data_IF_232246057002
#
_entry.id   IF_232246057002
#
_cell.length_a   1.000
_cell.length_b   1.000
_cell.length_c   1.000
_cell.angle_alpha   90.00
_cell.angle_beta   90.00
_cell.angle_gamma   90.00
#
_symmetry.space_group_name_H-M   'P 1'
#
loop_
_entity.id
_entity.type
_entity.pdbx_description
1 polymer ?
#
# COMPACT_ATOMS: atom_id res chain seq x y z
N UNK A 1 -10.41 -46.05 -15.32
CA UNK A 1 -9.66 -45.05 -15.89
C UNK A 1 -10.45 -44.37 -15.07
N UNK A 2 -10.06 -44.34 -14.13
CA UNK A 2 -10.51 -42.74 -12.89
C UNK A 2 -9.99 -41.38 -13.53
N UNK A 3 -10.65 -40.73 -14.27
CA UNK A 3 -10.53 -38.99 -14.84
C UNK A 3 -11.50 -37.94 -14.84
N UNK A 4 -12.49 -37.98 -14.08
CA UNK A 4 -13.82 -36.85 -14.29
C UNK A 4 -14.09 -36.48 -12.79
N UNK A 5 -13.32 -36.41 -11.44
CA UNK A 5 -13.98 -35.43 -10.52
C UNK A 5 -12.70 -34.77 -10.27
N UNK A 6 -11.75 -33.90 -10.61
CA UNK A 6 -11.36 -33.48 -10.18
C UNK A 6 -11.14 -31.49 -10.91
N UNK A 7 -12.63 -31.30 -11.73
CA UNK A 7 -12.83 -29.93 -12.45
C UNK A 7 -13.46 -29.06 -11.35
N UNK A 8 -14.30 -29.32 -10.02
CA UNK A 8 -15.25 -28.80 -9.84
C UNK A 8 -14.80 -27.41 -8.41
N UNK A 9 -13.59 -27.68 -8.24
CA UNK A 9 -12.78 -26.38 -7.05
C UNK A 9 -11.88 -25.82 -7.99
N UNK A 10 -11.46 -25.70 -9.01
CA UNK A 10 -10.45 -24.67 -9.91
C UNK A 10 -10.67 -23.14 -10.44
N UNK A 11 -12.16 -22.60 -9.49
CA UNK A 11 -12.60 -21.64 -10.29
C UNK A 11 -13.46 -21.08 -8.58
N UNK A 12 -13.19 -20.68 -7.82
CA UNK A 12 -13.60 -19.50 -6.83
C UNK A 12 -13.15 -18.17 -7.09
N UNK A 13 -13.31 -17.18 -7.80
CA UNK A 13 -12.28 -15.93 -8.38
C UNK A 13 -12.51 -15.35 -7.11
N UNK A 14 -11.43 -15.23 -6.57
CA UNK A 14 -11.29 -14.26 -5.66
C UNK A 14 -11.81 -13.06 -5.94
N UNK A 15 -12.49 -12.35 -5.03
CA UNK A 15 -12.92 -10.96 -5.31
C UNK A 15 -11.96 -10.06 -4.25
N UNK A 16 -10.97 -9.58 -4.85
CA UNK A 16 -9.95 -8.36 -4.38
C UNK A 16 -11.09 -7.06 -4.63
N UNK A 17 -10.71 -6.41 -3.00
CA UNK A 17 -11.41 -5.21 -2.77
C UNK A 17 -10.47 -3.84 -3.43
N UNK A 18 -11.41 -3.81 -4.90
CA UNK A 18 -10.65 -2.77 -5.96
C UNK A 18 -11.44 -1.46 -5.27
N UNK A 19 -11.01 -0.64 -4.32
CA UNK A 19 -11.80 0.58 -4.74
C UNK A 19 -11.41 1.59 -5.95
N UNK A 20 -12.54 2.28 -6.12
CA UNK A 20 -12.24 3.54 -7.38
C UNK A 20 -11.53 4.83 -7.19
N UNK A 21 -10.64 5.01 -8.12
CA UNK A 21 -10.12 6.20 -7.85
C UNK A 21 -10.24 7.07 -7.15
N UNK A 22 -12.27 7.55 -7.51
CA UNK A 22 -13.12 8.17 -7.02
C UNK A 22 -13.06 8.55 -5.41
N UNK A 23 -12.75 7.56 -4.65
CA UNK A 23 -13.05 7.20 -3.72
C UNK A 23 -11.60 7.22 -2.92
N UNK A 24 -10.40 7.48 -3.57
CA UNK A 24 -8.76 7.69 -2.97
C UNK A 24 -8.93 9.15 -2.61
N UNK A 25 -9.01 9.57 -1.19
CA UNK A 25 -9.07 10.36 -0.54
C UNK A 25 -8.08 10.58 0.75
N UNK A 26 -7.95 9.87 1.43
CA UNK A 26 -7.11 9.79 2.74
C UNK A 26 -5.80 9.29 2.26
N UNK A 27 -4.95 9.76 3.03
CA UNK A 27 -3.62 10.27 2.89
C UNK A 27 -2.40 9.07 3.62
N UNK A 28 -2.00 8.66 2.68
CA UNK A 28 -0.93 7.70 2.83
C UNK A 28 0.27 8.23 4.18
N UNK A 29 0.36 7.44 5.07
CA UNK A 29 1.41 8.45 6.05
C UNK A 29 3.11 8.04 5.64
N UNK A 30 3.20 7.30 4.71
CA UNK A 30 4.34 6.81 4.14
C UNK A 30 5.01 7.84 3.32
N UNK A 31 4.01 8.01 2.35
CA UNK A 31 3.71 8.73 1.07
C UNK A 31 3.36 10.38 0.85
N UNK A 32 2.67 10.56 1.85
CA UNK A 32 2.13 11.90 1.65
C UNK A 32 0.73 11.97 0.22
N UNK A 33 0.66 10.76 -0.40
CA UNK A 33 -0.31 10.80 -1.44
C UNK A 33 -1.44 10.84 -1.33
N UNK A 34 -2.49 11.12 -1.30
CA UNK A 34 -4.04 10.71 -1.02
C UNK A 34 -4.19 9.51 -2.00
N UNK A 35 -4.19 8.16 -1.55
CA UNK A 35 -4.18 7.11 -2.23
C UNK A 35 -4.60 5.62 -1.85
N UNK A 36 -5.33 6.16 -0.48
CA UNK A 36 -6.15 5.48 0.31
C UNK A 36 -8.03 5.95 0.37
N UNK A 37 -8.44 4.45 0.25
CA UNK A 37 -10.03 5.24 0.37
C UNK A 37 -10.43 5.22 1.78
N UNK A 38 -9.65 4.44 3.02
CA UNK A 38 -10.08 4.71 3.96
C UNK A 38 -9.25 4.39 5.33
N UNK A 39 -8.68 4.78 5.92
CA UNK A 39 -7.61 4.63 6.98
C UNK A 39 -7.78 3.67 8.07
N UNK A 40 -6.99 2.46 8.42
CA UNK A 40 -7.13 1.81 9.73
C UNK A 40 -7.97 0.33 9.18
N UNK A 41 -8.08 0.35 7.89
CA UNK A 41 -8.52 -0.84 7.27
C UNK A 41 -6.87 -1.90 6.63
N UNK A 42 -6.21 -2.05 7.47
CA UNK A 42 -4.84 -2.80 6.28
C UNK A 42 -5.06 -2.58 5.05
N UNK A 43 -5.24 -1.40 3.90
CA UNK A 43 -4.88 -1.18 3.06
C UNK A 43 -3.69 -1.32 2.44
N UNK A 44 -3.28 -1.65 1.59
CA UNK A 44 -2.17 -1.20 1.07
C UNK A 44 -1.81 -0.09 -0.19
N UNK A 45 -1.19 0.86 0.29
CA UNK A 45 -0.84 2.13 -0.13
C UNK A 45 -0.26 1.66 -1.99
N UNK A 46 -0.82 1.85 -3.37
CA UNK A 46 -0.14 2.05 -4.33
C UNK A 46 1.25 2.57 -4.90
N UNK A 47 1.16 3.20 -4.02
CA UNK A 47 2.48 4.39 -4.28
C UNK A 47 3.41 4.19 -3.87
N UNK A 48 3.38 3.23 -2.82
CA UNK A 48 4.86 3.19 -1.79
C UNK A 48 4.62 1.81 -1.05
N UNK A 49 3.72 1.06 -1.16
CA UNK A 49 3.37 -0.64 -0.63
C UNK A 49 3.44 -0.22 0.90
N UNK A 50 3.14 0.97 1.41
CA UNK A 50 3.24 0.53 2.88
C UNK A 50 1.11 0.15 2.89
N UNK A 51 1.75 -0.71 3.88
CA UNK A 51 0.26 -0.84 4.38
C UNK A 51 -0.14 -0.69 5.46
N UNK A 52 -1.50 0.12 5.41
CA UNK A 52 -2.22 0.89 6.75
C UNK A 52 -2.62 0.21 7.97
N UNK A 53 -1.88 -0.28 8.73
CA UNK A 53 -1.29 -0.60 10.23
C UNK A 53 -2.26 0.42 11.39
N UNK A 54 -2.66 1.97 10.55
CA UNK A 54 -2.90 2.35 11.68
C UNK A 54 -2.15 3.12 12.65
N UNK A 55 -0.72 3.32 11.89
CA UNK A 55 0.10 3.91 12.55
C UNK A 55 0.14 5.61 11.64
N UNK A 56 0.51 6.38 12.56
CA UNK A 56 0.59 8.04 11.85
C UNK A 56 1.63 8.59 12.56
N UNK A 57 1.77 10.20 11.94
CA UNK A 57 2.88 10.92 12.59
C UNK A 57 3.55 10.66 13.94
N UNK A 58 2.35 10.55 14.78
CA UNK A 58 2.31 10.70 16.42
C UNK A 58 3.32 9.23 16.79
N UNK A 59 3.15 8.36 16.13
CA UNK A 59 4.14 7.52 16.29
C UNK A 59 5.06 6.32 15.25
N UNK A 60 5.50 7.94 14.72
CA UNK A 60 7.03 7.37 13.59
C UNK A 60 7.68 6.68 13.88
N UNK A 61 8.22 6.34 15.22
CA UNK A 61 10.02 5.50 15.37
C UNK A 61 8.97 4.13 15.65
N UNK A 62 7.86 3.68 15.76
CA UNK A 62 7.49 2.44 16.37
C UNK A 62 7.05 1.27 15.35
N UNK A 63 7.96 0.29 15.11
CA UNK A 63 8.11 -0.71 14.68
C UNK A 63 6.94 -1.06 13.81
N UNK A 64 6.42 -1.34 12.30
CA UNK A 64 5.21 -1.36 11.69
C UNK A 64 5.31 -3.11 11.64
N UNK A 65 4.26 -4.01 12.25
CA UNK A 65 4.37 -5.18 12.10
C UNK A 65 4.32 -6.13 10.61
N UNK A 66 3.11 -4.96 10.21
CA UNK A 66 2.98 -5.73 8.68
C UNK A 66 3.63 -5.34 8.00
N UNK A 67 4.12 -3.77 7.60
CA UNK A 67 5.45 -3.19 7.30
C UNK A 67 6.93 -4.05 7.97
N UNK A 68 7.28 -5.66 7.63
CA UNK A 68 8.69 -6.03 7.76
C UNK A 68 9.14 -5.31 9.11
N UNK A 69 8.62 -4.83 9.94
CA UNK A 69 9.53 -4.68 11.68
C UNK A 69 10.03 -3.48 10.71
N UNK A 70 10.06 -2.27 9.74
CA UNK A 70 10.75 -0.98 9.65
C UNK A 70 9.33 -0.47 10.20
N UNK A 71 9.89 0.87 10.73
CA UNK A 71 9.22 2.32 11.36
C UNK A 71 8.63 3.38 10.17
N UNK A 72 7.84 4.08 10.70
CA UNK A 72 7.19 4.74 9.71
C UNK A 72 8.28 5.99 8.88
N UNK A 73 9.34 6.38 9.78
CA UNK A 73 9.93 7.26 9.49
C UNK A 73 11.43 6.59 8.26
N UNK A 74 12.09 5.12 9.07
CA UNK A 74 12.58 4.52 7.92
C UNK A 74 11.43 4.34 6.55
N UNK A 75 10.36 4.13 6.30
CA UNK A 75 9.74 4.10 4.90
C UNK A 75 9.31 4.69 4.09
N UNK A 76 9.21 6.38 5.14
CA UNK A 76 9.34 7.79 4.38
C UNK A 76 10.64 8.25 3.86
N UNK A 77 11.63 7.82 4.42
CA UNK A 77 13.41 7.75 4.30
C UNK A 77 13.49 7.24 3.13
N UNK A 78 13.05 5.48 3.17
CA UNK A 78 12.94 4.75 1.72
C UNK A 78 12.15 4.60 0.36
N UNK A 79 11.06 5.76 0.79
CA UNK A 79 9.83 6.53 -0.51
C UNK A 79 10.48 7.31 -1.32
N UNK A 80 11.06 8.18 -0.34
CA UNK A 80 12.31 9.77 -0.39
C UNK A 80 13.25 9.22 -1.49
N UNK A 81 14.17 7.75 -0.82
CA UNK A 81 15.39 7.57 -1.86
C UNK A 81 15.15 7.03 -2.96
N UNK A 82 14.13 5.86 -3.40
CA UNK A 82 13.76 4.57 -4.53
C UNK A 82 12.21 4.68 -4.59
N UNK A 83 11.44 5.66 -3.99
CA UNK A 83 10.31 5.62 -4.80
C UNK A 83 9.46 4.18 -3.90
N UNK A 84 9.28 3.77 -2.66
CA UNK A 84 8.77 3.10 -2.02
C UNK A 84 9.03 2.70 -0.67
N UNK A 85 8.16 2.13 0.07
CA UNK A 85 8.77 1.88 1.54
C UNK A 85 9.84 1.03 2.16
N UNK A 86 9.66 0.27 0.99
CA UNK A 86 10.74 -0.56 0.92
C UNK A 86 11.54 -1.39 -0.43
N UNK A 87 12.94 -1.40 -0.32
CA UNK A 87 13.48 -1.64 -1.92
C UNK A 87 12.90 -2.23 -2.66
N UNK A 88 12.95 -3.80 -1.92
CA UNK A 88 12.45 -5.24 -2.73
C UNK A 88 11.19 -4.76 -3.24
N UNK A 89 10.12 -3.84 -2.90
CA UNK A 89 9.03 -3.71 -3.13
C UNK A 89 8.51 -2.43 -4.01
N UNK A 90 9.63 -1.91 -4.59
CA UNK A 90 9.67 -1.37 -6.21
C UNK A 90 9.03 -1.72 -6.95
N UNK A 91 8.92 -3.44 -7.32
CA UNK A 91 8.32 -3.71 -8.15
C UNK A 91 6.59 -4.05 -8.23
N UNK A 92 6.11 -3.63 -7.41
CA UNK A 92 4.59 -3.61 -6.49
C UNK A 92 3.78 -1.86 -6.65
N UNK A 93 4.74 -1.04 -6.59
CA UNK A 93 4.27 0.17 -7.01
C UNK A 93 3.93 0.27 -8.19
N UNK A 94 3.15 1.62 -8.38
CA UNK A 94 2.64 2.03 -9.75
C UNK A 94 3.81 2.84 -10.26
N UNK A 95 4.10 2.88 -11.75
CA UNK A 95 4.77 3.92 -12.62
C UNK A 95 4.77 5.32 -11.46
N UNK A 96 6.43 5.74 -11.66
CA UNK A 96 5.97 6.98 -11.11
C UNK A 96 5.36 8.52 -12.13
N UNK A 97 5.23 7.96 -13.61
CA UNK A 97 4.68 8.72 -14.82
C UNK A 97 3.28 9.05 -14.37
N UNK A 98 2.49 7.37 -13.77
CA UNK A 98 1.05 7.34 -13.36
C UNK A 98 1.09 8.35 -11.98
N UNK A 99 1.64 8.70 -11.00
CA UNK A 99 1.25 8.84 -9.47
C UNK A 99 0.87 10.68 -9.18
N UNK A 100 1.45 11.67 -10.49
CA UNK A 100 0.52 12.53 -11.10
C UNK A 100 -0.71 12.63 -11.15
N UNK A 101 -1.63 11.69 -11.26
CA UNK A 101 -2.84 11.44 -10.87
C UNK A 101 -3.22 11.10 -9.98
N UNK A 102 -2.48 11.28 -8.81
CA UNK A 102 -3.21 11.38 -7.57
C UNK A 102 -2.58 12.86 -6.48
N UNK A 103 -3.36 12.95 -5.48
CA UNK A 103 -2.67 14.20 -4.88
C UNK A 103 -1.55 13.92 -3.96
N UNK A 104 -0.73 15.18 -3.95
CA UNK A 104 0.20 14.88 -2.96
C UNK A 104 0.64 15.85 -2.17
N UNK A 105 0.32 15.94 -0.59
CA UNK A 105 0.07 16.74 -0.03
C UNK A 105 1.47 16.20 0.83
N UNK A 106 2.70 16.78 0.55
CA UNK A 106 3.88 16.54 1.85
C UNK A 106 3.90 17.42 2.96
N UNK A 107 4.02 16.21 4.15
CA UNK A 107 4.13 16.89 5.53
C UNK A 107 5.80 17.24 6.14
N UNK A 108 5.78 18.34 6.70
CA UNK A 108 6.84 18.61 6.70
C UNK A 108 7.10 17.94 8.60
N UNK A 109 7.66 17.13 8.53
CA UNK A 109 8.00 16.18 9.89
C UNK A 109 9.57 16.84 10.26
#
# INVERSE_FOLDING_TARGET
MLGKIVSFLKNRRIRWYEPKRAALHEQCPCCDYLSLPERGADLICPICFWEDDGQDLDNVDVPSGPNHAITLRQGRNNFHSFGACEKEMVKYVIPDHERSKFTHQPRHL
#
